data_IF_421947018940
#
_entry.id   IF_421947018940
#
_cell.length_a   1.000
_cell.length_b   1.000
_cell.length_c   1.000
_cell.angle_alpha   90.00
_cell.angle_beta   90.00
_cell.angle_gamma   90.00
#
_symmetry.space_group_name_H-M   'P 1'
#
loop_
_entity.id
_entity.type
_entity.pdbx_description
1 polymer ?
#
# COMPACT_ATOMS: atom_id res chain seq x y z
N UNK A 1 -10.81 -1.34 -15.81
CA UNK A 1 -11.35 -1.63 -14.78
C UNK A 1 -11.43 -0.34 -13.51
N UNK A 2 -12.53 -0.51 -13.30
CA UNK A 2 -12.72 0.92 -12.46
C UNK A 2 -13.09 0.52 -10.94
N UNK A 3 -11.80 0.79 -9.97
CA UNK A 3 -12.07 0.44 -8.33
C UNK A 3 -12.78 1.76 -7.69
N UNK A 4 -13.83 1.39 -6.90
CA UNK A 4 -14.01 1.93 -5.99
C UNK A 4 -12.88 2.49 -5.02
N UNK A 5 -13.30 3.78 -3.92
CA UNK A 5 -12.31 4.08 -2.91
C UNK A 5 -12.53 2.89 -1.86
N UNK A 6 -13.94 2.47 -1.52
CA UNK A 6 -13.97 1.25 -0.98
C UNK A 6 -13.36 0.19 -0.84
N UNK A 7 -13.04 -0.87 -2.51
CA UNK A 7 -12.46 -1.42 -2.88
C UNK A 7 -11.11 -1.65 -2.44
N UNK A 8 -10.39 0.10 -2.96
CA UNK A 8 -8.90 0.10 -2.39
C UNK A 8 -8.86 0.15 -1.32
N UNK A 9 -9.52 0.73 -0.47
CA UNK A 9 -9.77 0.88 1.13
C UNK A 9 -9.34 -1.22 1.97
N UNK A 10 -10.47 -1.78 1.29
CA UNK A 10 -10.63 -3.07 1.72
C UNK A 10 -9.40 -3.90 1.33
N UNK A 11 -8.91 -3.87 0.18
CA UNK A 11 -7.53 -4.39 -0.33
C UNK A 11 -6.12 -3.96 0.07
N UNK A 12 -5.93 -2.50 1.48
CA UNK A 12 -5.16 -2.46 2.02
C UNK A 12 -4.70 -4.01 2.81
N UNK A 13 -3.16 -4.12 2.70
CA UNK A 13 -2.86 -5.11 3.20
C UNK A 13 -2.44 -4.61 4.70
N UNK A 14 -1.92 -5.32 5.56
CA UNK A 14 -1.08 -4.82 6.73
C UNK A 14 -0.08 -3.87 6.82
N UNK A 15 0.64 -4.24 5.75
CA UNK A 15 2.21 -3.40 5.38
C UNK A 15 1.09 -2.18 4.71
N UNK A 16 0.25 -2.05 4.33
CA UNK A 16 -0.11 -0.95 3.41
C UNK A 16 -0.09 -0.64 2.04
N UNK A 17 0.66 -1.87 1.31
CA UNK A 17 0.38 -2.11 -0.03
C UNK A 17 -0.96 -2.58 -0.20
N UNK A 18 -1.13 -2.29 -1.53
CA UNK A 18 -2.51 -2.61 -1.98
C UNK A 18 -2.98 -3.08 -2.98
N UNK A 19 -3.46 -4.43 -2.49
CA UNK A 19 -3.69 -5.74 -3.62
C UNK A 19 -4.47 -5.50 -4.88
N UNK A 20 -5.59 -4.24 -4.78
CA UNK A 20 -6.45 -4.31 -6.02
C UNK A 20 -5.32 -4.15 -7.04
N UNK A 21 -4.21 -3.46 -7.05
CA UNK A 21 -3.54 -2.80 -8.06
C UNK A 21 -1.94 -3.58 -8.16
N UNK A 22 -2.29 -4.32 -7.41
CA UNK A 22 -1.20 -5.73 -7.91
C UNK A 22 -1.44 -6.16 -9.17
N UNK A 23 -0.28 -6.54 -9.70
CA UNK A 23 0.06 -7.26 -11.01
C UNK A 23 -0.86 -8.74 -10.87
N UNK A 24 -0.52 -9.47 -9.98
CA UNK A 24 -0.36 -10.58 -9.10
C UNK A 24 -2.14 -10.99 -8.55
N UNK A 25 -2.44 -9.73 -8.23
CA UNK A 25 -3.80 -9.86 -8.13
C UNK A 25 -4.97 -9.70 -9.00
N UNK A 26 -4.53 -8.68 -9.99
CA UNK A 26 -5.28 -8.16 -11.29
C UNK A 26 -5.43 -9.77 -11.81
N UNK A 27 -3.86 -10.63 -11.82
CA UNK A 27 -4.51 -12.13 -12.84
C UNK A 27 -4.55 -12.81 -12.45
N UNK A 28 -5.56 -12.02 -10.83
CA UNK A 28 -6.15 -13.42 -10.30
C UNK A 28 -5.51 -14.90 -9.35
N UNK A 29 -3.96 -14.64 -9.48
CA UNK A 29 -3.18 -15.62 -8.98
C UNK A 29 -2.79 -15.68 -7.72
N UNK A 30 -3.33 -14.45 -6.96
CA UNK A 30 -3.56 -14.05 -5.66
C UNK A 30 -5.00 -13.81 -5.07
N UNK A 31 -5.13 -14.34 -4.28
CA UNK A 31 -6.36 -13.94 -3.28
C UNK A 31 -5.81 -12.74 -2.32
N UNK A 32 -5.02 -12.25 -2.37
CA UNK A 32 -4.31 -10.59 -1.57
C UNK A 32 -4.20 -11.60 -0.37
N UNK A 33 -3.54 -10.07 0.36
CA UNK A 33 -2.86 -10.71 1.63
C UNK A 33 -3.36 -11.12 2.65
N UNK A 34 -4.70 -10.04 2.95
CA UNK A 34 -5.85 -10.70 3.77
C UNK A 34 -6.22 -11.73 4.16
N UNK A 35 -6.71 -12.48 3.22
CA UNK A 35 -7.33 -14.11 2.77
C UNK A 35 -5.73 -15.14 2.12
N UNK A 36 -5.24 -14.39 2.22
CA UNK A 36 -3.90 -15.67 1.88
C UNK A 36 -3.56 -16.25 3.79
N UNK A 37 -3.16 -17.78 3.35
CA UNK A 37 -2.51 -18.40 4.69
C UNK A 37 -1.08 -18.07 4.97
N UNK A 38 -0.80 -18.06 5.87
CA UNK A 38 1.12 -17.92 6.08
C UNK A 38 1.75 -17.15 5.52
N UNK A 39 3.23 -17.28 6.08
CA UNK A 39 4.40 -16.61 5.73
C UNK A 39 4.44 -15.49 5.49
N UNK A 40 4.08 -14.10 6.18
CA UNK A 40 4.10 -12.72 6.59
C UNK A 40 4.29 -12.61 7.60
N UNK A 41 5.31 -11.95 7.77
CA UNK A 41 6.00 -11.78 9.46
C UNK A 41 5.17 -10.38 10.24
N UNK A 42 5.04 -9.72 8.62
CA UNK A 42 4.27 -8.30 8.90
C UNK A 42 2.51 -8.62 9.24
N UNK A 43 2.04 -9.43 8.88
CA UNK A 43 0.70 -10.03 9.25
C UNK A 43 0.97 -10.98 10.63
N UNK A 44 1.78 -11.91 10.69
CA UNK A 44 1.66 -12.13 12.32
C UNK A 44 2.05 -11.31 13.22
N UNK A 45 2.44 -10.17 13.00
CA UNK A 45 2.60 -8.99 13.72
C UNK A 45 1.80 -8.49 13.76
N UNK A 46 1.08 -7.86 13.13
CA UNK A 46 -0.21 -7.15 13.30
C UNK A 46 -1.34 -7.97 13.83
N UNK A 47 -1.70 -9.28 13.56
CA UNK A 47 -2.22 -10.60 14.22
C UNK A 47 -2.23 -10.54 15.73
N UNK A 48 -0.59 -10.64 16.10
CA UNK A 48 -0.37 -11.09 17.69
C UNK A 48 -1.03 -9.13 18.39
N UNK A 49 -0.69 -8.02 17.24
CA UNK A 49 -0.83 -7.06 18.15
C UNK A 49 -2.47 -6.73 17.56
N UNK A 50 -3.23 -7.28 17.50
CA UNK A 50 -4.87 -7.54 17.20
C UNK A 50 -5.06 -5.96 16.66
N UNK A 51 -4.20 -5.20 15.19
CA UNK A 51 -4.00 -4.52 14.60
C UNK A 51 -4.59 -4.59 12.90
N UNK A 52 -5.65 -3.54 12.56
CA UNK A 52 -5.82 -3.84 11.07
C UNK A 52 -4.44 -3.73 10.08
N UNK A 53 -3.59 -2.95 10.45
CA UNK A 53 -2.45 -2.94 9.80
C UNK A 53 -0.98 -2.08 10.52
N UNK A 54 -0.10 -1.59 9.99
CA UNK A 54 1.06 -0.95 10.41
C UNK A 54 0.62 0.50 10.99
N UNK A 55 -0.26 1.41 10.13
CA UNK A 55 -0.92 2.22 10.53
C UNK A 55 -1.43 2.68 11.94
N UNK A 56 -1.68 1.58 12.21
CA UNK A 56 -1.75 1.19 14.09
C UNK A 56 -1.29 1.17 14.86
N UNK A 57 0.01 0.74 14.46
CA UNK A 57 1.05 0.61 15.09
C UNK A 57 1.75 1.68 15.89
N UNK A 58 2.25 2.18 17.12
CA UNK A 58 3.02 3.22 17.93
C UNK A 58 4.10 2.97 17.82
N UNK A 59 4.94 1.48 17.35
CA UNK A 59 6.31 1.47 16.78
C UNK A 59 6.61 1.65 15.80
N UNK A 60 5.34 1.94 14.88
CA UNK A 60 5.92 2.11 13.46
C UNK A 60 6.75 3.62 13.18
N UNK A 61 7.38 3.86 12.28
CA UNK A 61 8.18 2.99 11.45
C UNK A 61 9.15 2.13 12.74
N UNK A 62 9.20 0.48 12.38
CA UNK A 62 10.18 -0.24 13.18
C UNK A 62 11.49 -0.66 12.11
N UNK A 63 12.06 -1.76 12.39
CA UNK A 63 13.50 -2.39 11.96
C UNK A 63 12.99 -3.52 10.79
N UNK A 64 11.59 -3.49 10.53
CA UNK A 64 11.18 -4.50 10.47
C UNK A 64 11.68 -4.19 8.09
N UNK A 65 12.06 -5.48 7.33
CA UNK A 65 12.92 -5.27 6.22
C UNK A 65 12.17 -4.93 5.33
N UNK A 66 10.34 -4.94 5.92
CA UNK A 66 9.28 -4.79 4.54
C UNK A 66 9.27 -2.85 4.76
N UNK A 67 9.82 -2.34 5.36
CA UNK A 67 9.95 -0.94 5.83
C UNK A 67 11.44 0.11 5.10
N UNK A 68 12.28 -1.03 4.57
CA UNK A 68 13.18 -0.97 3.79
C UNK A 68 12.94 0.22 2.22
N UNK A 69 11.56 -0.71 1.71
CA UNK A 69 10.72 -0.01 0.88
C UNK A 69 9.98 1.53 1.30
N UNK A 70 10.71 2.66 0.56
CA UNK A 70 10.11 3.91 0.85
C UNK A 70 8.99 4.04 0.28
N UNK A 71 8.30 3.36 -0.50
CA UNK A 71 6.64 3.14 -0.60
C UNK A 71 6.15 3.32 0.29
N UNK A 72 6.38 1.76 0.74
CA UNK A 72 5.37 1.22 2.20
C UNK A 72 5.95 1.84 2.99
N UNK A 73 6.89 2.85 3.87
CA UNK A 73 6.61 3.74 4.67
C UNK A 73 6.09 4.93 4.57
N UNK A 74 5.65 5.64 3.28
CA UNK A 74 4.74 6.27 2.77
C UNK A 74 3.20 6.06 3.02
N UNK A 75 3.55 4.85 2.51
CA UNK A 75 1.76 4.24 2.33
C UNK A 75 1.00 4.62 4.09
N UNK A 76 2.16 3.84 4.65
CA UNK A 76 2.01 3.65 6.24
C UNK A 76 1.32 4.74 6.97
N UNK A 77 2.80 5.59 6.74
CA UNK A 77 2.81 6.96 7.30
C UNK A 77 1.58 7.82 7.04
N UNK A 78 1.32 8.21 5.90
CA UNK A 78 -0.05 8.61 5.22
C UNK A 78 -1.83 7.88 6.15
N UNK A 79 -1.83 6.88 5.60
CA UNK A 79 -3.07 5.86 6.52
C UNK A 79 -2.78 6.66 7.90
N UNK A 80 -1.43 6.66 8.41
CA UNK A 80 -1.50 6.71 10.28
C UNK A 80 -1.98 8.32 10.34
N UNK A 81 -1.48 9.21 9.92
CA UNK A 81 -2.09 10.36 9.88
C UNK A 81 -3.21 10.98 9.14
N UNK A 82 -3.46 10.18 7.82
CA UNK A 82 -5.24 10.99 7.53
C UNK A 82 -6.06 9.48 7.43
N UNK A 83 -5.84 8.52 7.81
CA UNK A 83 -6.39 7.54 7.47
C UNK A 83 -6.75 6.51 6.52
N UNK A 84 -6.63 5.71 6.46
CA UNK A 84 -6.95 4.62 4.94
C UNK A 84 -8.18 5.04 4.20
N UNK A 85 -9.20 5.44 4.50
CA UNK A 85 -9.85 5.99 3.22
C UNK A 85 -9.33 7.28 2.74
N UNK A 86 -8.50 8.31 2.88
CA UNK A 86 -7.80 9.22 2.65
C UNK A 86 -7.14 8.58 1.41
N UNK A 87 -5.68 7.91 2.39
CA UNK A 87 -5.16 6.57 1.23
C UNK A 87 -5.44 6.36 0.05
N UNK A 88 -6.82 5.66 0.33
CA UNK A 88 -7.27 5.41 -0.99
C UNK A 88 -7.88 6.39 -2.14
N UNK A 89 -8.40 7.49 -1.74
CA UNK A 89 -9.04 8.05 -2.32
C UNK A 89 -7.63 8.96 -2.94
N UNK A 90 -6.43 9.25 -2.48
CA UNK A 90 -5.41 9.30 -2.97
C UNK A 90 -4.90 8.55 -4.45
N UNK A 91 -5.17 6.99 -3.53
CA UNK A 91 -4.49 6.16 -5.26
C UNK A 91 -5.21 5.85 -5.92
N UNK A 92 -6.76 6.08 -5.47
CA UNK A 92 -7.40 6.09 -6.51
C UNK A 92 -7.46 7.41 -8.11
N UNK A 93 -7.44 8.48 -7.57
CA UNK A 93 -6.83 9.48 -8.43
C UNK A 93 -6.14 9.66 -8.69
N UNK A 94 -5.07 8.77 -8.30
CA UNK A 94 -3.26 8.71 -9.27
C UNK A 94 -3.60 7.42 -10.48
N UNK A 95 -4.32 6.44 -9.98
CA UNK A 95 -4.70 5.49 -10.76
C UNK A 95 -5.42 5.95 -11.55
N UNK A 96 -6.65 6.95 -11.91
CA UNK A 96 -7.23 7.64 -12.46
C UNK A 96 -6.30 8.16 -13.65
N UNK A 97 -5.46 8.97 -12.90
CA UNK A 97 -4.61 9.98 -13.59
C UNK A 97 -3.47 9.25 -14.57
N UNK A 98 -3.34 7.92 -14.60
CA UNK A 98 -2.58 6.77 -14.92
C UNK A 98 -1.67 6.91 -14.63
N UNK A 99 -1.20 6.81 -13.25
CA UNK A 99 -0.01 6.90 -12.07
C UNK A 99 0.24 5.14 -12.06
N UNK A 100 1.19 4.45 -12.63
CA UNK A 100 1.35 3.00 -12.71
C UNK A 100 1.92 2.56 -11.13
N UNK A 101 1.00 2.36 -10.56
CA UNK A 101 1.56 1.03 -9.30
C UNK A 101 2.23 0.21 -9.09
N UNK A 102 2.00 -0.73 -10.32
CA UNK A 102 3.03 -1.54 -10.86
C UNK A 102 2.75 -1.35 -12.32
N UNK A 103 4.27 -1.48 -12.81
CA UNK A 103 3.99 -1.73 -14.62
C UNK A 103 3.50 -3.10 -15.09
N UNK A 104 2.97 -3.12 -16.48
CA UNK A 104 2.56 -4.34 -17.02
C UNK A 104 3.06 -5.65 -16.92
N UNK A 105 4.32 -5.98 -17.35
CA UNK A 105 4.80 -6.64 -17.15
C UNK A 105 5.36 -6.98 -15.68
N UNK A 106 4.71 -6.41 -14.37
CA UNK A 106 5.05 -6.52 -13.13
C UNK A 106 6.56 -6.17 -12.16
N UNK A 107 6.87 -5.33 -12.98
CA UNK A 107 8.10 -4.25 -12.76
C UNK A 107 7.58 -3.45 -11.60
N UNK A 108 8.88 -2.60 -11.53
CA UNK A 108 8.49 -1.19 -10.47
C UNK A 108 7.52 -0.59 -11.40
N UNK A 109 6.58 -0.28 -10.27
CA UNK A 109 5.37 1.47 -10.93
C UNK A 109 6.59 2.71 -10.74
N UNK A 110 5.53 3.29 -10.85
CA UNK A 110 6.05 5.53 -10.63
C UNK A 110 6.39 5.50 -9.35
N UNK A 111 5.59 4.90 -8.20
CA UNK A 111 6.48 5.09 -6.83
C UNK A 111 7.81 4.82 -6.39
N UNK A 112 8.28 3.32 -7.03
CA UNK A 112 9.23 2.94 -6.46
C UNK A 112 10.50 3.60 -7.31
N UNK A 113 10.33 4.17 -8.30
CA UNK A 113 11.47 4.38 -8.63
C UNK A 113 12.03 6.36 -8.59
N UNK A 114 11.44 6.51 -7.75
CA UNK A 114 11.44 8.34 -7.20
C UNK A 114 12.74 7.94 -5.85
N UNK A 115 13.31 8.93 -5.76
CA UNK A 115 14.19 8.54 -4.92
C UNK A 115 14.28 9.24 -3.60
N UNK A 116 13.22 9.13 -2.96
CA UNK A 116 12.65 9.83 -1.73
C UNK A 116 11.79 9.73 -1.17
N UNK A 117 11.02 9.39 -0.11
CA UNK A 117 9.81 9.86 0.71
C UNK A 117 9.20 10.94 0.43
N UNK A 118 9.81 11.85 0.46
CA UNK A 118 8.98 13.60 -0.55
C UNK A 118 8.68 13.57 -1.42
N UNK A 119 9.45 12.71 -2.52
CA UNK A 119 9.18 13.00 -3.87
C UNK A 119 7.40 11.42 -3.91
N UNK A 120 7.65 10.68 -3.42
CA UNK A 120 6.29 9.60 -3.42
C UNK A 120 5.07 10.56 -2.56
N UNK A 121 5.12 11.01 -1.42
CA UNK A 121 4.21 11.45 -0.91
C UNK A 121 3.55 12.60 -1.57
N UNK A 122 4.57 13.45 -2.33
CA UNK A 122 3.83 14.51 -3.57
C UNK A 122 3.13 13.82 -4.49
N UNK A 123 3.89 12.62 -5.14
CA UNK A 123 3.30 11.99 -6.06
C UNK A 123 2.07 11.82 -5.55
N UNK A 124 2.03 11.06 -4.48
CA UNK A 124 0.62 10.24 -3.34
C UNK A 124 -0.54 11.71 -3.70
N UNK A 125 -0.40 12.42 -2.76
CA UNK A 125 -0.96 13.59 -2.42
C UNK A 125 -1.47 14.20 -3.52
N UNK A 126 -1.02 14.31 -4.90
CA UNK A 126 -1.23 14.68 -6.22
C UNK A 126 -0.61 16.73 -5.61
N UNK A 127 0.06 16.65 -5.24
CA UNK A 127 0.84 17.89 -4.96
C UNK A 127 1.34 18.31 -6.15
N UNK A 128 1.26 19.07 -6.61
CA UNK A 128 2.10 20.07 -7.60
C UNK A 128 2.64 21.17 -6.94
#
# INVERSE_FOLDING_TARGET
MVYSIEQIKNSIAYCGLVCAFCSTGKSGKCIGCREKSGGCSIKVCAQSKKINGCWECNEFPCDNEMFKSKRVKVFVQCAKDEGVHKLAGYLKKNYDDGVQYNKDDGEEGDYDVLDNEEQILLLLKNKS
#
